data_IF_425183183774
#
_entry.id   IF_425183183774
#
_cell.length_a   1.000
_cell.length_b   1.000
_cell.length_c   1.000
_cell.angle_alpha   90.00
_cell.angle_beta   90.00
_cell.angle_gamma   90.00
#
_symmetry.space_group_name_H-M   'P 1'
#
loop_
_entity.id
_entity.type
_entity.pdbx_description
1 polymer ?
#
# COMPACT_ATOMS: atom_id res chain seq x y z
N UNK A 1 -6.93 0.01 2.05
CA UNK A 1 -8.42 -0.33 1.81
C UNK A 1 -9.08 -0.98 0.29
N UNK A 2 -10.01 -2.02 0.03
CA UNK A 2 -10.75 -1.84 -1.40
C UNK A 2 -12.24 -1.98 -0.94
N UNK A 3 -13.06 -0.89 -1.19
CA UNK A 3 -14.40 -1.35 -0.43
C UNK A 3 -14.52 -1.51 0.75
N UNK A 4 -13.69 -0.70 1.65
CA UNK A 4 -13.81 -0.90 3.11
C UNK A 4 -13.07 -2.47 3.54
N UNK A 5 -12.40 -3.01 2.71
CA UNK A 5 -11.97 -3.99 3.10
C UNK A 5 -10.25 -3.80 3.41
N UNK A 6 -9.45 -3.84 4.60
CA UNK A 6 -8.28 -3.65 5.16
C UNK A 6 -7.66 -4.75 4.50
N UNK A 7 -6.41 -4.87 3.28
CA UNK A 7 -5.78 -5.93 2.52
C UNK A 7 -4.50 -6.31 3.03
N UNK A 8 -3.87 -4.81 3.73
CA UNK A 8 -2.68 -4.64 4.67
C UNK A 8 -2.66 -3.96 5.34
N UNK A 9 -1.90 -3.95 6.78
CA UNK A 9 -1.54 -2.90 7.73
C UNK A 9 -0.38 -2.91 7.84
N UNK A 10 0.37 -1.74 7.58
CA UNK A 10 1.93 -1.63 8.48
C UNK A 10 2.34 -0.27 9.36
N UNK A 11 2.23 -1.04 10.47
CA UNK A 11 2.69 -0.32 11.69
C UNK A 11 3.54 0.31 11.80
N UNK A 12 3.20 1.39 12.84
CA UNK A 12 4.80 2.34 12.71
C UNK A 12 5.27 1.43 13.97
N UNK A 13 6.83 0.97 13.65
CA UNK A 13 7.45 0.36 14.71
C UNK A 13 8.86 0.87 15.11
N UNK A 14 9.13 2.15 14.80
CA UNK A 14 9.90 3.19 15.09
C UNK A 14 10.77 2.72 16.22
N UNK A 15 9.89 2.52 17.16
CA UNK A 15 10.02 2.26 18.75
C UNK A 15 10.76 0.86 19.05
N UNK A 16 10.77 -0.12 17.22
CA UNK A 16 11.80 -1.20 17.31
C UNK A 16 12.83 -0.67 16.01
N UNK A 17 13.36 0.49 15.80
CA UNK A 17 14.09 0.48 14.85
C UNK A 17 13.59 0.70 13.16
N UNK A 18 12.18 0.20 12.98
CA UNK A 18 12.11 -0.07 11.81
C UNK A 18 11.48 1.74 11.42
N UNK A 19 11.89 2.16 10.06
CA UNK A 19 11.79 3.89 9.71
C UNK A 19 9.97 3.43 9.32
N UNK A 20 9.45 4.54 9.73
CA UNK A 20 8.06 4.78 9.36
C UNK A 20 8.01 6.32 9.11
N UNK A 21 6.95 6.66 7.35
CA UNK A 21 6.51 7.67 7.14
C UNK A 21 5.93 8.84 8.04
N UNK A 22 6.64 9.03 9.06
CA UNK A 22 5.90 9.98 9.99
C UNK A 22 6.01 11.38 9.75
N UNK A 23 6.97 11.96 8.90
CA UNK A 23 7.51 13.53 9.23
C UNK A 23 7.77 14.01 8.06
N UNK A 24 7.90 13.15 6.85
CA UNK A 24 7.59 13.97 5.77
C UNK A 24 6.21 13.73 5.01
N UNK A 25 5.92 15.01 4.66
CA UNK A 25 4.69 15.24 3.88
C UNK A 25 4.71 14.71 2.63
N UNK A 26 3.52 14.47 2.27
CA UNK A 26 3.53 13.34 1.20
C UNK A 26 2.43 14.26 0.13
N UNK A 27 2.47 13.76 -1.51
CA UNK A 27 1.20 14.26 -2.16
C UNK A 27 0.89 13.24 -2.71
N UNK A 28 -0.66 13.30 -3.25
CA UNK A 28 -1.01 12.06 -4.13
C UNK A 28 -0.50 12.29 -5.31
N UNK A 29 -0.82 10.98 -6.14
CA UNK A 29 0.02 10.63 -7.57
C UNK A 29 -0.90 9.94 -7.87
N UNK A 30 -1.38 10.25 -9.40
CA UNK A 30 -1.57 8.95 -9.89
C UNK A 30 -1.12 9.01 -11.68
N UNK A 31 -1.39 7.57 -12.33
CA UNK A 31 -0.31 8.03 -13.19
C UNK A 31 -1.03 6.50 -14.25
N UNK A 32 -1.17 6.69 -15.69
CA UNK A 32 -1.15 5.45 -16.25
C UNK A 32 0.50 5.53 -17.36
N UNK A 33 1.15 4.51 -17.02
CA UNK A 33 2.04 4.23 -17.74
C UNK A 33 2.73 3.01 -18.40
N UNK A 34 3.59 2.41 -19.07
CA UNK A 34 4.30 1.06 -19.45
C UNK A 34 5.44 1.02 -18.41
N UNK A 35 5.29 -0.53 -18.10
CA UNK A 35 6.21 -0.95 -17.13
C UNK A 35 6.62 -2.83 -17.61
N UNK A 36 6.17 -2.75 -18.77
CA UNK A 36 6.67 -3.79 -19.29
C UNK A 36 7.72 -4.83 -18.82
N UNK A 37 8.75 -4.19 -18.19
CA UNK A 37 10.19 -4.63 -18.07
C UNK A 37 9.76 -5.76 -16.68
N UNK A 38 8.52 -5.40 -15.72
CA UNK A 38 7.92 -6.25 -14.63
C UNK A 38 6.60 -6.06 -14.12
N UNK A 39 5.66 -5.68 -14.88
CA UNK A 39 4.34 -5.58 -14.24
C UNK A 39 3.57 -6.96 -15.00
N UNK A 40 3.74 -7.64 -16.06
CA UNK A 40 2.92 -8.64 -16.28
C UNK A 40 4.11 -9.71 -16.16
N UNK A 41 3.08 -11.29 -15.38
CA UNK A 41 3.82 -12.09 -15.15
C UNK A 41 5.66 -11.99 -14.83
N UNK A 42 6.22 -10.61 -14.24
CA UNK A 42 7.38 -10.40 -13.91
C UNK A 42 8.03 -9.94 -15.15
N UNK A 43 7.74 -9.43 -16.10
CA UNK A 43 8.03 -9.00 -17.23
C UNK A 43 7.72 -9.53 -18.98
N UNK A 44 7.20 -10.87 -18.68
CA UNK A 44 7.49 -11.93 -19.37
C UNK A 44 6.57 -11.58 -20.77
N UNK A 45 5.52 -10.62 -19.90
CA UNK A 45 4.28 -10.21 -21.04
C UNK A 45 4.22 -8.98 -21.18
N UNK A 46 4.45 -8.66 -22.69
CA UNK A 46 4.57 -7.27 -22.89
C UNK A 46 3.33 -6.80 -23.72
N UNK A 47 3.11 -5.49 -23.24
CA UNK A 47 2.32 -4.41 -23.90
C UNK A 47 2.05 -4.45 -25.74
N UNK A 48 0.84 -5.22 -25.76
CA UNK A 48 0.62 -5.16 -26.99
C UNK A 48 -0.35 -4.03 -27.38
N UNK A 49 0.64 -3.25 -28.30
CA UNK A 49 0.18 -1.58 -28.52
C UNK A 49 -0.81 -1.31 -29.90
N UNK A 50 -1.10 -2.61 -30.61
CA UNK A 50 -2.43 -2.91 -31.04
C UNK A 50 -3.68 -2.55 -30.41
N UNK A 51 -4.00 -2.63 -28.92
CA UNK A 51 -4.81 -2.46 -28.43
C UNK A 51 -4.99 -1.33 -27.73
N UNK A 52 -4.11 -0.75 -28.08
CA UNK A 52 -4.47 0.99 -27.45
C UNK A 52 -5.60 1.94 -28.07
N UNK A 53 -6.08 2.82 -27.63
CA UNK A 53 -5.22 3.57 -26.49
C UNK A 53 -6.06 2.76 -25.07
N UNK A 54 -5.25 2.22 -24.44
CA UNK A 54 -5.36 2.29 -22.76
C UNK A 54 -5.47 3.08 -21.96
N UNK A 55 -7.16 2.97 -21.61
CA UNK A 55 -7.98 4.21 -20.67
C UNK A 55 -8.16 3.71 -19.09
N UNK A 56 -6.87 4.61 -18.28
CA UNK A 56 -7.83 4.31 -17.06
C UNK A 56 -8.60 5.56 -16.26
N UNK A 57 -10.10 5.64 -15.95
CA UNK A 57 -10.98 6.24 -15.31
C UNK A 57 -10.78 6.32 -13.94
N UNK A 58 -10.65 7.87 -13.30
CA UNK A 58 -10.85 7.84 -12.09
C UNK A 58 -12.14 9.19 -11.85
N UNK A 59 -12.93 8.90 -10.61
CA UNK A 59 -14.08 9.92 -9.92
C UNK A 59 -13.99 9.21 -8.57
N UNK A 60 -14.59 10.53 -7.81
CA UNK A 60 -15.05 10.88 -6.74
C UNK A 60 -13.35 10.82 -5.91
N UNK A 61 -12.40 11.80 -6.15
CA UNK A 61 -11.49 12.56 -5.90
C UNK A 61 -12.13 13.69 -3.94
N UNK A 62 -11.65 12.54 -3.34
CA UNK A 62 -11.24 12.74 -1.76
C UNK A 62 -10.02 12.96 -1.11
N UNK A 63 -9.95 13.99 -0.33
CA UNK A 63 -9.11 14.22 0.41
C UNK A 63 -9.56 14.97 1.89
N UNK A 64 -9.04 13.76 2.59
CA UNK A 64 -9.18 14.06 4.31
C UNK A 64 -8.23 14.28 4.57
N UNK A 65 -7.33 15.09 4.90
CA UNK A 65 -6.22 14.94 5.23
C UNK A 65 -5.33 16.21 6.34
N UNK A 66 -4.24 16.13 7.04
CA UNK A 66 -3.78 17.19 7.42
C UNK A 66 -2.66 17.97 6.49
N UNK A 67 -3.46 19.16 6.03
CA UNK A 67 -2.74 19.69 5.46
C UNK A 67 -1.36 20.88 5.59
N UNK A 68 -0.42 20.38 5.89
CA UNK A 68 0.39 20.99 6.34
C UNK A 68 0.75 22.35 5.33
N UNK A 69 0.41 23.36 5.88
CA UNK A 69 0.12 24.88 5.64
C UNK A 69 1.29 25.54 6.43
N UNK A 70 1.92 26.88 6.10
CA UNK A 70 2.66 27.41 6.55
C UNK A 70 1.86 28.60 7.77
N UNK A 71 2.02 27.59 9.34
CA UNK A 71 1.09 27.81 10.41
C UNK A 71 0.47 27.08 10.81
N UNK A 72 -0.29 26.18 10.76
CA UNK A 72 -1.61 25.25 11.27
C UNK A 72 -1.43 24.01 10.98
N UNK A 73 -1.42 23.07 12.71
CA UNK A 73 -1.58 21.90 12.61
C UNK A 73 -3.55 21.57 12.62
N UNK A 74 -3.97 21.13 11.70
CA UNK A 74 -5.81 21.22 11.56
C UNK A 74 -5.20 19.42 11.84
N UNK A 75 -4.79 19.07 12.33
CA UNK A 75 -5.50 17.09 12.17
C UNK A 75 -6.72 17.29 13.72
N UNK A 76 -7.38 16.90 12.76
CA UNK A 76 -8.84 15.91 13.22
C UNK A 76 -9.07 14.32 13.73
N UNK A 77 -9.43 13.61 14.80
CA UNK A 77 -9.12 12.47 15.48
C UNK A 77 -9.09 11.44 14.27
N UNK A 78 -9.65 11.71 12.66
CA UNK A 78 -10.34 10.87 11.70
C UNK A 78 -8.90 9.53 11.61
N UNK A 79 -7.47 9.93 11.98
CA UNK A 79 -6.52 9.53 11.28
C UNK A 79 -6.19 8.56 12.21
N UNK A 80 -5.95 8.64 13.65
CA UNK A 80 -5.92 7.63 14.48
C UNK A 80 -6.35 6.63 14.69
N UNK A 81 -6.48 5.83 13.99
CA UNK A 81 -7.38 4.24 13.84
C UNK A 81 -6.69 3.10 14.02
N UNK A 82 -7.02 2.26 14.99
CA UNK A 82 -6.33 0.62 14.94
C UNK A 82 -7.28 -0.19 14.00
N UNK A 83 -7.22 -0.88 13.57
CA UNK A 83 -8.01 -2.12 12.96
C UNK A 83 -8.72 -2.52 14.49
N UNK A 84 -9.81 -3.11 14.40
CA UNK A 84 -10.31 -3.29 15.33
C UNK A 84 -10.58 -5.33 15.16
N UNK A 85 -11.00 -5.91 15.63
CA UNK A 85 -10.61 -7.54 15.67
C UNK A 85 -11.58 -8.16 14.26
N UNK A 86 -12.63 -7.64 14.05
CA UNK A 86 -13.23 -7.83 12.35
C UNK A 86 -12.60 -7.64 11.26
N UNK A 87 -12.15 -6.57 11.58
CA UNK A 87 -10.99 -5.97 10.52
C UNK A 87 -10.35 -6.71 10.29
N UNK A 88 -9.45 -6.58 11.08
CA UNK A 88 -8.10 -7.87 11.07
C UNK A 88 -8.74 -9.06 10.61
N UNK A 89 -9.42 -9.88 10.93
CA UNK A 89 -9.83 -10.90 10.30
C UNK A 89 -10.34 -10.88 8.61
N UNK A 90 -11.22 -10.10 8.41
CA UNK A 90 -11.64 -10.00 7.05
C UNK A 90 -10.23 -9.41 6.32
N UNK A 91 -9.24 -8.70 7.11
CA UNK A 91 -7.62 -8.81 6.75
C UNK A 91 -7.00 -10.15 6.10
N UNK A 92 -7.31 -11.13 6.97
CA UNK A 92 -6.69 -12.17 6.99
C UNK A 92 -7.29 -12.94 6.29
N UNK A 93 -8.70 -12.96 5.80
CA UNK A 93 -9.12 -13.95 4.93
C UNK A 93 -9.02 -13.23 3.46
N UNK A 94 -8.61 -12.13 3.44
CA UNK A 94 -8.18 -11.56 1.80
C UNK A 94 -7.31 -11.94 2.05
N UNK A 95 -6.25 -11.77 2.83
CA UNK A 95 -4.54 -12.33 2.67
C UNK A 95 -4.73 -13.81 1.87
N UNK A 96 -5.44 -14.83 2.94
CA UNK A 96 -5.25 -16.14 2.81
C UNK A 96 -5.87 -16.84 1.40
N UNK A 97 -6.58 -15.56 1.09
CA UNK A 97 -7.76 -16.05 -0.52
C UNK A 97 -7.33 -15.65 -1.94
N UNK A 98 -6.65 -14.41 -1.76
CA UNK A 98 -6.09 -13.45 -2.90
C UNK A 98 -4.68 -13.33 -2.99
N UNK A 99 -4.39 -13.09 -1.58
CA UNK A 99 -2.64 -12.45 -1.86
C UNK A 99 -1.71 -13.94 -2.76
N UNK A 100 -0.79 -13.63 -3.82
CA UNK A 100 -0.48 -14.04 -4.82
C UNK A 100 1.27 -14.12 -4.31
N UNK A 101 1.36 -12.95 -3.68
CA UNK A 101 2.84 -12.77 -3.35
C UNK A 101 3.29 -11.82 -2.13
N UNK A 102 3.84 -11.89 -1.41
CA UNK A 102 4.56 -11.28 0.22
C UNK A 102 5.50 -11.64 0.29
N UNK A 103 6.41 -10.16 0.73
CA UNK A 103 7.46 -9.99 0.57
C UNK A 103 8.32 -10.53 2.15
N UNK A 104 7.20 -10.80 3.35
CA UNK A 104 7.80 -11.38 4.48
C UNK A 104 7.94 -12.86 4.15
N UNK A 105 7.55 -13.48 3.48
CA UNK A 105 7.30 -15.28 3.23
C UNK A 105 8.18 -15.21 1.73
N UNK A 106 8.71 -14.50 1.26
CA UNK A 106 9.38 -15.22 -0.04
C UNK A 106 10.84 -15.66 0.27
N UNK A 107 10.95 -16.51 -0.16
CA UNK A 107 12.23 -17.65 0.60
C UNK A 107 13.60 -16.94 -0.17
N UNK A 108 13.12 -16.19 -1.74
CA UNK A 108 14.50 -15.79 -1.96
C UNK A 108 15.11 -14.38 -0.95
N UNK A 109 13.97 -13.50 -0.68
CA UNK A 109 14.47 -12.40 -0.12
C UNK A 109 14.66 -12.31 1.19
N UNK A 110 13.82 -13.21 2.37
CA UNK A 110 14.20 -13.60 3.22
C UNK A 110 15.72 -14.51 3.55
N UNK A 111 16.11 -14.85 2.38
CA UNK A 111 17.34 -15.50 2.54
C UNK A 111 18.71 -14.84 3.52
N UNK A 112 18.53 -13.71 3.63
CA UNK A 112 19.42 -12.80 4.19
C UNK A 112 19.00 -12.18 5.41
N UNK A 113 17.90 -12.82 5.99
CA UNK A 113 16.98 -12.00 7.20
C UNK A 113 15.63 -11.68 6.59
N UNK A 114 14.93 -11.83 7.59
CA UNK A 114 13.35 -11.46 7.71
C UNK A 114 13.47 -10.09 8.36
N UNK A 115 12.60 -9.36 7.28
CA UNK A 115 12.21 -7.60 8.00
C UNK A 115 11.79 -7.66 9.04
N UNK A 116 12.06 -7.03 9.79
CA UNK A 116 11.74 -7.07 11.44
C UNK A 116 10.66 -6.46 11.24
N UNK A 117 9.26 -5.87 10.71
CA UNK A 117 8.73 -5.83 10.56
C UNK A 117 7.33 -7.13 10.47
N UNK A 118 8.46 -7.64 10.00
CA UNK A 118 7.58 -9.24 9.57
C UNK A 118 7.18 -10.07 10.45
N UNK A 119 7.93 -10.25 11.29
CA UNK A 119 7.66 -11.49 12.59
C UNK A 119 6.96 -11.07 13.90
N UNK A 120 6.29 -9.76 13.71
CA UNK A 120 5.28 -9.09 14.97
C UNK A 120 3.81 -8.84 14.62
#
# INVERSE_FOLDING_TARGET
MVDDMPIRDFRNLEGKGIAFPKNQPMRLYSSLWNADDWATQGGRVKTDWSHAPFSASYRGFKADACVVTAGGTAAGDWYNQELDLTRQERMRWVQSNYMIYNYCTDPKRVATGVPAECSM
#
